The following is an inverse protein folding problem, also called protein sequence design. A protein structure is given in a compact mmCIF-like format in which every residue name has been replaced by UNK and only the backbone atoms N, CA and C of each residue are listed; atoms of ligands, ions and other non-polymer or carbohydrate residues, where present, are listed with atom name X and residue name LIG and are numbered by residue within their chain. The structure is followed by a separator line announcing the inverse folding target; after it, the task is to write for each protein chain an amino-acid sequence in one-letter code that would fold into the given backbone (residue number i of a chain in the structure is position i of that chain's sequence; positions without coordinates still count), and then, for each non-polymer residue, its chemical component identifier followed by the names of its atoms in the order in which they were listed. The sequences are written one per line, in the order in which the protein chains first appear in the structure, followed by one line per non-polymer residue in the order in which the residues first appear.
data_IF_074730511679
#
_entry.id   IF_074730511679
#
_cell.length_a   1.000
_cell.length_b   1.000
_cell.length_c   1.000
_cell.angle_alpha   90.00
_cell.angle_beta   90.00
_cell.angle_gamma   90.00
#
_symmetry.space_group_name_H-M   'P 1'
#
loop_
_entity.id
_entity.type
_entity.pdbx_description
1 polymer ?
#
# COMPACT_ATOMS: atom_id res chain seq x y z
N UNK A 1 -4.72 1.67 -10.76
CA UNK A 1 -5.65 1.02 -10.67
C UNK A 1 -6.39 -0.26 -11.96
N UNK A 2 -6.43 0.29 -12.98
CA UNK A 2 -6.77 -0.28 -14.41
C UNK A 2 -6.18 -2.00 -14.12
N UNK A 3 -5.10 -2.01 -13.86
CA UNK A 3 -4.84 -3.78 -13.68
C UNK A 3 -5.02 -4.61 -12.53
N UNK A 4 -5.36 -3.71 -11.33
CA UNK A 4 -5.60 -4.07 -10.25
C UNK A 4 -7.07 -4.68 -9.89
N UNK A 5 -8.22 -3.55 -10.51
CA UNK A 5 -9.36 -3.72 -10.00
C UNK A 5 -10.48 -4.97 -10.43
N UNK A 6 -9.49 -5.17 -12.05
CA UNK A 6 -10.38 -6.78 -12.54
C UNK A 6 -10.10 -8.11 -11.93
N UNK A 7 -8.87 -8.21 -11.34
CA UNK A 7 -8.64 -9.26 -10.24
C UNK A 7 -9.29 -9.22 -9.04
N UNK A 8 -10.08 -8.01 -8.56
CA UNK A 8 -10.54 -8.63 -7.63
C UNK A 8 -11.83 -8.82 -7.39
N UNK A 9 -12.01 -10.05 -7.80
CA UNK A 9 -13.10 -11.00 -7.39
C UNK A 9 -14.06 -11.02 -6.24
N UNK A 10 -13.55 -11.27 -5.33
CA UNK A 10 -14.18 -11.49 -3.84
C UNK A 10 -13.41 -10.42 -3.18
N UNK A 11 -13.81 -9.35 -2.83
CA UNK A 11 -12.81 -8.28 -2.11
C UNK A 11 -12.80 -8.39 -0.45
N UNK A 12 -13.20 -9.49 0.15
CA UNK A 12 -13.30 -9.48 1.64
C UNK A 12 -12.03 -10.98 1.61
N UNK A 13 -11.94 -11.29 0.87
CA UNK A 13 -11.18 -12.43 0.40
C UNK A 13 -9.90 -12.09 -0.71
N UNK A 14 -9.55 -10.71 -0.42
CA UNK A 14 -8.57 -10.50 -1.33
C UNK A 14 -7.37 -9.55 -0.75
N UNK A 15 -6.23 -9.82 -0.79
CA UNK A 15 -5.43 -8.89 -0.30
C UNK A 15 -4.68 -8.16 -1.26
N UNK A 16 -4.27 -6.84 -1.46
CA UNK A 16 -3.75 -6.32 -2.47
C UNK A 16 -2.40 -5.03 -1.82
N UNK A 17 -1.40 -5.80 -1.91
CA UNK A 17 -0.12 -5.56 -1.72
C UNK A 17 0.67 -4.49 -3.10
N UNK A 18 0.85 -3.29 -2.45
CA UNK A 18 1.12 -2.20 -3.69
C UNK A 18 2.29 -1.34 -2.98
N UNK A 19 3.42 -1.60 -3.48
CA UNK A 19 4.87 -1.66 -3.52
C UNK A 19 5.10 -0.26 -4.73
N UNK A 20 5.32 1.24 -4.06
CA UNK A 20 5.86 2.26 -4.33
C UNK A 20 6.61 2.99 -3.50
N UNK A 21 7.39 4.28 -3.99
CA UNK A 21 7.66 5.29 -2.71
C UNK A 21 6.40 6.51 -3.32
N UNK A 22 5.73 6.13 -3.69
CA UNK A 22 4.17 7.30 -4.10
C UNK A 22 4.60 8.68 -4.59
N UNK A 23 5.71 8.86 -5.12
CA UNK A 23 5.98 10.29 -5.83
C UNK A 23 5.44 9.91 -7.42
N UNK A 24 3.95 10.07 -7.42
CA UNK A 24 3.11 9.98 -8.61
C UNK A 24 2.48 11.30 -9.16
N UNK A 25 3.29 12.53 -8.54
CA UNK A 25 3.48 13.47 -9.34
C UNK A 25 1.62 13.96 -9.46
N UNK A 26 0.87 14.42 -10.62
CA UNK A 26 -0.99 15.01 -10.81
C UNK A 26 -0.97 13.23 -10.73
N UNK A 27 -0.51 12.47 -10.59
CA UNK A 27 -1.54 10.77 -10.42
C UNK A 27 -1.63 10.60 -8.97
N UNK A 28 -1.74 11.62 -7.87
CA UNK A 28 -1.34 11.39 -6.56
C UNK A 28 -2.58 11.18 -6.20
N UNK A 29 -3.61 11.98 -6.28
CA UNK A 29 -4.94 12.41 -5.96
C UNK A 29 -5.68 11.25 -6.51
N UNK A 30 -5.61 10.80 -7.85
CA UNK A 30 -6.67 10.09 -8.66
C UNK A 30 -5.97 8.36 -8.08
N UNK A 31 -4.65 7.90 -7.74
CA UNK A 31 -4.45 6.53 -7.20
C UNK A 31 -4.74 6.52 -5.78
N UNK A 32 -4.60 7.94 -5.11
CA UNK A 32 -5.43 7.50 -3.43
C UNK A 32 -6.97 7.16 -3.45
N UNK A 33 -7.36 7.91 -4.01
CA UNK A 33 -8.98 7.42 -4.14
C UNK A 33 -9.37 6.38 -5.22
N UNK A 34 -8.61 5.92 -5.86
CA UNK A 34 -8.49 4.99 -6.52
C UNK A 34 -8.01 3.31 -5.47
N UNK A 35 -7.27 3.63 -4.90
CA UNK A 35 -7.14 2.45 -3.98
C UNK A 35 -8.33 2.62 -2.45
N UNK A 36 -8.59 4.39 -1.83
CA UNK A 36 -9.45 3.97 -1.30
C UNK A 36 -10.58 3.57 -1.32
N UNK A 37 -11.22 3.58 -2.57
CA UNK A 37 -12.37 2.56 -2.95
C UNK A 37 -12.18 1.51 -2.93
N UNK A 38 -10.91 0.63 -2.75
CA UNK A 38 -10.76 -0.51 -3.06
C UNK A 38 -10.72 -1.33 -1.52
N UNK A 39 -9.74 -0.17 -0.55
CA UNK A 39 -9.89 -0.82 0.73
C UNK A 39 -11.60 -0.53 1.35
N UNK A 40 -11.78 0.18 1.02
CA UNK A 40 -13.60 0.26 1.36
C UNK A 40 -14.74 -0.45 1.34
N UNK A 41 -14.24 -1.47 -0.58
CA UNK A 41 -14.51 -2.16 -0.97
C UNK A 41 -14.40 -3.53 0.25
N UNK A 42 -13.81 -3.93 0.84
CA UNK A 42 -13.31 -4.83 1.65
C UNK A 42 -11.75 -5.61 1.51
N UNK A 43 -11.33 -4.74 0.76
CA UNK A 43 -9.89 -5.40 0.50
C UNK A 43 -9.22 -5.02 1.42
N UNK A 44 -8.23 -6.39 1.94
CA UNK A 44 -7.31 -5.98 2.77
C UNK A 44 -5.59 -5.54 1.98
N UNK A 45 -6.23 -3.69 1.90
CA UNK A 45 -4.98 -3.42 1.10
C UNK A 45 -3.53 -2.94 2.02
N UNK A 46 -2.55 -3.16 1.71
CA UNK A 46 -0.94 -3.01 2.10
C UNK A 46 0.04 -1.84 1.49
N UNK A 47 0.03 -1.22 2.11
CA UNK A 47 0.82 -0.32 1.11
C UNK A 47 2.24 -0.48 1.57
N UNK A 48 3.54 -0.39 0.95
CA UNK A 48 4.54 -0.80 0.55
C UNK A 48 5.63 0.42 0.32
N UNK A 49 6.06 1.18 1.30
CA UNK A 49 7.11 2.35 0.98
C UNK A 49 8.26 1.72 0.29
N UNK A 50 9.47 2.59 -0.21
CA UNK A 50 10.49 2.17 -0.97
C UNK A 50 11.62 1.35 0.17
N UNK A 51 11.63 0.58 -0.22
CA UNK A 51 12.66 -0.74 0.70
C UNK A 51 14.26 -0.18 0.00
N UNK A 52 15.19 0.18 0.95
CA UNK A 52 16.32 0.09 0.26
C UNK A 52 17.22 -0.34 1.45
N UNK A 53 17.96 -1.06 0.73
CA UNK A 53 19.32 -1.88 1.86
C UNK A 53 20.02 -1.38 2.60
N UNK A 54 19.66 0.42 2.29
CA UNK A 54 20.35 1.21 3.43
C UNK A 54 19.93 1.75 4.34
N UNK A 55 18.73 1.31 4.19
CA UNK A 55 17.42 2.16 5.27
C UNK A 55 16.93 3.12 5.05
N UNK A 56 17.64 4.03 4.00
CA UNK A 56 17.23 5.58 3.82
C UNK A 56 15.65 6.18 3.02
N UNK A 57 14.89 6.36 3.40
CA UNK A 57 13.60 6.45 3.13
C UNK A 57 13.11 7.49 2.42
N UNK A 58 12.63 7.67 1.11
CA UNK A 58 11.89 8.35 0.43
C UNK A 58 10.35 7.89 -0.11
N UNK A 59 9.26 8.29 1.28
CA UNK A 59 8.14 7.94 0.85
C UNK A 59 7.44 9.35 1.09
N UNK A 60 6.56 9.36 -0.17
CA UNK A 60 5.50 11.04 -0.16
C UNK A 60 4.71 11.02 1.33
N UNK A 61 5.37 11.86 1.82
CA UNK A 61 4.51 12.23 3.15
C UNK A 61 2.85 12.48 3.29
N UNK A 62 2.03 12.58 1.89
CA UNK A 62 0.91 13.45 1.69
C UNK A 62 0.62 11.86 1.67
N UNK A 63 0.57 10.74 1.10
CA UNK A 63 0.35 9.12 1.02
C UNK A 63 0.31 8.41 2.82
N UNK A 64 1.71 8.87 3.19
CA UNK A 64 1.90 7.93 4.50
C UNK A 64 1.21 8.83 5.42
N UNK A 65 0.40 10.14 5.75
CA UNK A 65 -0.39 10.34 6.29
C UNK A 65 -2.05 9.88 5.98
N UNK A 66 -2.16 10.14 4.65
CA UNK A 66 -3.60 9.55 4.75
C UNK A 66 -3.73 8.07 4.70
N UNK A 67 -2.64 7.36 4.14
CA UNK A 67 -2.85 5.88 4.81
C UNK A 67 -3.17 5.31 5.96
N UNK A 68 -1.92 6.34 6.92
CA UNK A 68 -2.48 6.03 8.53
C UNK A 68 -3.78 6.53 8.86
N UNK A 69 -4.57 7.48 8.61
CA UNK A 69 -5.56 7.80 8.78
C UNK A 69 -6.47 6.56 8.31
N UNK A 70 -6.49 6.12 6.96
CA UNK A 70 -7.34 5.38 6.53
C UNK A 70 -7.23 3.91 7.31
N UNK A 71 -6.53 3.68 8.18
CA UNK A 71 -6.28 2.53 9.09
C UNK A 71 -5.34 1.52 8.62
N UNK A 72 -4.92 1.98 7.29
CA UNK A 72 -3.48 1.23 6.67
C UNK A 72 -1.79 1.58 6.35
N UNK A 73 -1.15 1.92 7.44
CA UNK A 73 -0.64 3.13 7.40
C UNK A 73 0.79 2.09 6.30
N UNK A 74 1.78 2.72 5.69
CA UNK A 74 2.82 2.53 4.99
C UNK A 74 4.06 1.92 5.84
N UNK A 75 3.61 0.44 5.27
CA UNK A 75 5.02 -0.43 6.00
C UNK A 75 6.28 -0.15 5.08
N UNK A 76 6.90 -0.04 6.00
CA UNK A 76 8.31 0.46 5.58
C UNK A 76 9.65 -0.08 6.31
N UNK A 77 11.11 -0.12 5.73
CA UNK A 77 11.88 -0.44 6.56
C UNK A 77 13.02 -1.29 5.41
N UNK A 78 13.41 -2.23 5.99
CA UNK A 78 14.61 -3.07 5.46
C UNK A 78 13.55 -4.72 4.71
N UNK A 79 14.05 -5.24 3.79
CA UNK A 79 13.21 -5.92 3.06
C UNK A 79 13.08 -7.17 4.30
N UNK A 80 14.16 -7.49 4.57
CA UNK A 80 13.93 -8.66 5.85
C UNK A 80 12.37 -8.80 6.82
N UNK A 81 12.73 -6.92 7.66
CA UNK A 81 11.40 -6.56 7.82
C UNK A 81 10.21 -6.71 7.38
N UNK A 82 10.05 -5.84 5.90
CA UNK A 82 8.81 -6.25 5.03
C UNK A 82 8.10 -8.12 5.08
N UNK A 83 9.77 -8.74 4.60
CA UNK A 83 9.08 -9.97 4.88
C UNK A 83 8.12 -10.98 5.76
N UNK A 84 8.81 -10.24 7.09
CA UNK A 84 8.34 -10.60 8.09
C UNK A 84 6.71 -10.19 8.72
N UNK A 85 6.65 -9.16 8.00
CA UNK A 85 5.58 -8.28 8.40
C UNK A 85 4.40 -8.88 7.42
N UNK A 86 5.09 -8.62 6.13
CA UNK A 86 3.70 -9.75 5.32
C UNK A 86 3.69 -10.94 5.73
N UNK A 87 4.45 -11.62 6.29
CA UNK A 87 4.21 -13.21 6.85
C UNK A 87 3.08 -13.33 7.76
N UNK A 88 3.65 -12.80 8.81
CA UNK A 88 2.85 -12.31 9.97
C UNK A 88 0.87 -11.87 9.45
N UNK A 89 1.04 -10.71 8.55
CA UNK A 89 -0.46 -10.47 8.26
C UNK A 89 -0.84 -11.88 7.27
N UNK A 90 -0.08 -12.82 7.12
CA UNK A 90 -0.86 -13.84 6.38
C UNK A 90 -0.85 -15.17 7.03
N UNK A 91 -0.42 -15.02 8.23
CA UNK A 91 -0.63 -16.23 9.39
C UNK A 91 -2.12 -16.09 10.05
#
# INVERSE_FOLDING_TARGET
MAMARPKITEPRSTVMVWISDFYEFDRSQPLFEGIEAVHRSGVKFIPVGSVTSSGRQEVNPWFRERFKALGTPVVSGHIRKLVHELKTFLA
#
